data_IF_091161709231
#
_entry.id   IF_091161709231
#
_cell.length_a   1.000
_cell.length_b   1.000
_cell.length_c   1.000
_cell.angle_alpha   90.00
_cell.angle_beta   90.00
_cell.angle_gamma   90.00
#
_symmetry.space_group_name_H-M   'P 1'
#
loop_
_entity.id
_entity.type
_entity.pdbx_description
1 polymer ?
#
# COMPACT_ATOMS: atom_id res chain seq x y z
N UNK A 1 8.97 6.35 0.53
CA UNK A 1 8.27 4.93 0.55
C UNK A 1 6.67 5.79 1.49
N UNK A 2 5.54 5.08 0.75
CA UNK A 2 4.35 5.41 1.10
C UNK A 2 3.79 4.01 1.66
N UNK A 3 2.94 4.49 2.39
CA UNK A 3 2.26 3.22 3.53
C UNK A 3 0.40 3.80 2.69
N UNK A 4 -0.07 2.80 2.49
CA UNK A 4 -1.27 3.07 1.65
C UNK A 4 -1.83 2.15 2.91
N UNK A 5 -2.63 2.84 3.72
CA UNK A 5 -4.01 1.82 4.73
C UNK A 5 -5.30 2.35 4.04
N UNK A 6 -6.10 1.55 4.64
CA UNK A 6 -7.71 1.69 4.24
C UNK A 6 -8.58 0.89 5.38
N UNK A 7 -9.82 1.72 5.87
CA UNK A 7 -10.53 1.07 5.99
C UNK A 7 -11.99 0.74 5.00
N UNK A 8 -12.16 -0.35 4.71
CA UNK A 8 -13.51 -0.81 3.46
C UNK A 8 -14.08 -1.55 3.95
N UNK A 9 -15.30 -1.16 3.68
CA UNK A 9 -16.55 -1.95 4.00
C UNK A 9 -17.08 -3.03 3.33
N UNK A 10 -17.21 -2.46 2.12
CA UNK A 10 -17.95 -3.43 0.77
C UNK A 10 -16.49 -4.25 0.60
N UNK A 11 -16.97 -5.90 0.08
CA UNK A 11 -15.27 -6.51 -0.41
C UNK A 11 -15.04 -6.72 -1.78
N UNK A 12 -15.98 -6.24 -2.31
CA UNK A 12 -16.11 -5.32 -3.97
C UNK A 12 -14.98 -4.02 -4.05
N UNK A 13 -15.54 -2.99 -3.66
CA UNK A 13 -14.58 -1.58 -3.14
C UNK A 13 -12.99 -2.14 -2.63
N UNK A 14 -12.87 -2.96 -1.74
CA UNK A 14 -11.90 -3.32 -1.41
C UNK A 14 -10.52 -4.14 -2.51
N UNK A 15 -11.28 -5.58 -3.03
CA UNK A 15 -11.12 -6.18 -4.21
C UNK A 15 -10.57 -5.16 -5.08
N UNK A 16 -10.96 -3.84 -5.97
CA UNK A 16 -10.87 -2.69 -6.66
C UNK A 16 -9.58 -2.05 -6.29
N UNK A 17 -9.46 -1.69 -4.91
CA UNK A 17 -8.32 -1.13 -4.03
C UNK A 17 -7.27 -1.90 -4.43
N UNK A 18 -7.26 -3.41 -3.97
CA UNK A 18 -5.83 -3.83 -3.87
C UNK A 18 -5.19 -4.14 -5.14
N UNK A 19 -6.31 -4.44 -6.21
CA UNK A 19 -5.71 -4.48 -7.74
C UNK A 19 -5.00 -2.82 -8.14
N UNK A 20 -5.81 -1.57 -7.47
CA UNK A 20 -5.08 -0.52 -8.02
C UNK A 20 -4.10 -0.82 -7.24
N UNK A 21 -3.60 -0.73 -6.29
CA UNK A 21 -2.47 -1.10 -5.32
C UNK A 21 -1.25 -2.17 -6.28
N UNK A 22 -1.65 -3.13 -6.53
CA UNK A 22 -0.97 -3.90 -6.81
C UNK A 22 0.06 -3.42 -8.41
N UNK A 23 -1.33 -3.02 -8.88
CA UNK A 23 -0.86 -2.65 -10.07
C UNK A 23 -0.02 -1.43 -10.32
N UNK A 24 0.48 -0.37 -9.13
CA UNK A 24 1.35 0.73 -8.99
C UNK A 24 2.66 0.14 -8.26
N UNK A 25 3.01 -1.39 -7.89
CA UNK A 25 4.03 -1.64 -7.82
C UNK A 25 3.82 -1.76 -5.91
N UNK A 26 2.95 -1.29 -5.64
CA UNK A 26 2.58 -1.27 -3.54
C UNK A 26 2.70 -3.33 -3.27
N UNK A 27 3.39 -3.57 -2.30
CA UNK A 27 3.34 -4.97 -1.14
C UNK A 27 2.30 -4.57 -0.75
N UNK A 28 1.59 -5.89 -0.65
CA UNK A 28 0.14 -5.99 0.83
C UNK A 28 1.17 -6.58 2.23
N UNK A 29 1.32 -5.78 3.16
CA UNK A 29 1.96 -5.85 4.01
C UNK A 29 0.95 -6.66 5.37
N UNK A 30 -0.21 -6.55 5.00
CA UNK A 30 -0.92 -6.22 6.61
C UNK A 30 -2.31 -6.57 5.41
N UNK A 31 -3.32 -7.02 6.11
CA UNK A 31 -5.05 -7.55 5.62
C UNK A 31 -5.43 -5.95 4.73
N UNK A 32 -5.18 -5.10 5.11
CA UNK A 32 -5.59 -3.49 5.00
C UNK A 32 -4.19 -2.50 4.88
N UNK A 33 -3.25 -3.08 4.44
CA UNK A 33 -2.01 -1.95 4.59
C UNK A 33 -0.95 -2.56 3.30
N UNK A 34 -1.02 -1.72 2.56
CA UNK A 34 0.11 -1.96 1.45
C UNK A 34 1.70 -0.63 1.57
N UNK A 35 2.39 -1.27 1.13
CA UNK A 35 3.49 -0.58 1.28
C UNK A 35 4.29 -0.47 -0.40
N UNK A 36 4.75 0.71 -0.54
CA UNK A 36 5.99 1.19 -1.98
C UNK A 36 6.09 2.59 -2.48
N UNK A 37 6.89 2.19 -3.63
CA UNK A 37 7.17 3.76 -3.89
C UNK A 37 6.34 4.62 -4.93
N UNK A 38 6.77 5.54 -5.37
CA UNK A 38 5.82 6.14 -6.36
C UNK A 38 6.19 7.61 -6.85
N UNK A 39 6.34 7.41 -7.91
CA UNK A 39 6.84 8.65 -8.54
C UNK A 39 5.84 10.13 -8.48
N UNK A 40 5.91 11.17 -8.70
CA UNK A 40 4.90 12.16 -8.75
C UNK A 40 3.61 12.04 -9.77
N UNK A 41 4.03 11.84 -10.50
CA UNK A 41 2.92 11.07 -11.89
C UNK A 41 1.88 10.18 -11.65
N UNK A 42 2.28 8.70 -11.19
CA UNK A 42 1.96 8.08 -11.10
C UNK A 42 0.72 7.65 -9.58
N UNK A 43 1.38 8.38 -8.46
CA UNK A 43 0.62 9.43 -7.31
C UNK A 43 -0.54 9.83 -8.02
N UNK A 44 -0.72 10.80 -8.44
CA UNK A 44 -1.87 11.24 -8.91
C UNK A 44 -2.90 10.46 -9.51
N UNK A 45 -2.58 9.78 -10.31
CA UNK A 45 -3.14 9.14 -11.31
C UNK A 45 -3.72 7.67 -10.40
N UNK A 46 -2.84 7.31 -9.46
CA UNK A 46 -3.99 6.21 -8.12
C UNK A 46 -4.65 7.09 -7.59
N UNK A 47 -4.11 8.01 -6.78
CA UNK A 47 -5.46 9.03 -6.28
C UNK A 47 -6.47 9.19 -6.66
N UNK A 48 -6.53 9.58 -7.61
CA UNK A 48 -7.65 9.59 -8.45
C UNK A 48 -8.76 8.13 -8.75
N UNK A 49 -8.06 7.40 -9.54
CA UNK A 49 -8.17 5.76 -9.62
C UNK A 49 -8.74 5.23 -8.14
N UNK A 50 -8.54 5.68 -6.88
CA UNK A 50 -8.96 5.34 -5.79
C UNK A 50 -10.24 6.03 -4.98
N UNK A 51 -10.15 7.52 -5.50
CA UNK A 51 -11.44 7.97 -5.11
C UNK A 51 -13.00 7.91 -6.04
N UNK A 52 -12.73 6.98 -7.54
CA UNK A 52 -13.70 7.15 -7.85
C UNK A 52 -14.37 5.52 -7.78
N UNK A 53 -13.67 5.49 -6.72
CA UNK A 53 -14.39 3.26 -6.01
C UNK A 53 -14.48 3.59 -5.02
N UNK A 54 -13.92 4.55 -3.61
CA UNK A 54 -13.57 4.35 -2.39
C UNK A 54 -15.42 4.99 -1.80
N UNK A 55 -16.26 4.45 -1.15
CA UNK A 55 -17.55 5.14 -0.65
C UNK A 55 -17.08 6.12 0.19
N UNK A 56 -18.31 7.14 0.40
CA UNK A 56 -18.37 7.69 1.27
C UNK A 56 -17.94 7.36 2.68
N UNK A 57 -18.12 6.60 3.23
CA UNK A 57 -18.42 5.98 4.49
C UNK A 57 -16.78 5.02 4.95
N UNK A 58 -16.06 4.79 3.80
CA UNK A 58 -14.82 4.22 3.90
C UNK A 58 -13.49 5.12 3.98
N UNK A 59 -12.61 4.66 3.92
CA UNK A 59 -11.72 5.51 4.88
C UNK A 59 -10.14 5.01 3.67
N UNK A 60 -9.51 5.55 3.25
CA UNK A 60 -8.01 5.29 2.68
C UNK A 60 -7.45 6.72 2.81
N UNK A 61 -5.88 5.59 3.19
CA UNK A 61 -4.84 7.13 3.56
C UNK A 61 -3.57 6.37 2.90
N UNK A 62 -2.88 7.66 2.09
CA UNK A 62 -1.74 7.24 1.76
C UNK A 62 -0.46 8.43 2.55
N UNK A 63 0.18 7.87 3.36
CA UNK A 63 1.11 8.34 4.02
C UNK A 63 2.60 8.48 3.65
N UNK A 64 2.81 9.21 3.32
CA UNK A 64 4.57 9.37 2.90
C UNK A 64 5.30 9.54 4.50
N UNK A 65 5.86 8.30 3.96
CA UNK A 65 6.99 8.32 4.87
C UNK A 65 8.77 8.58 3.96
N UNK A 66 10.19 9.03 4.74
CA UNK A 66 11.13 8.75 4.85
C UNK A 66 11.63 7.33 5.09
N UNK A 67 12.61 7.25 4.35
CA UNK A 67 13.37 5.85 4.38
C UNK A 67 13.81 5.47 5.76
N UNK A 68 14.55 6.76 6.79
CA UNK A 68 14.58 6.27 8.44
C UNK A 68 13.66 6.02 9.06
N UNK A 69 11.89 6.67 8.68
CA UNK A 69 11.22 6.47 9.20
C UNK A 69 10.59 4.81 8.76
N UNK A 70 10.99 4.22 7.92
CA UNK A 70 10.40 3.01 7.00
C UNK A 70 11.53 1.86 7.51
N UNK A 71 12.45 2.26 8.50
CA UNK A 71 13.16 1.04 8.74
C UNK A 71 12.85 1.12 10.59
N UNK A 72 12.34 2.27 11.40
CA UNK A 72 11.74 1.68 12.49
C UNK A 72 10.66 0.76 12.66
N UNK A 73 9.78 1.14 11.57
CA UNK A 73 8.95 -0.09 12.32
C UNK A 73 8.79 -1.46 13.35
N UNK A 74 7.97 -1.30 14.36
CA UNK A 74 7.90 -2.53 15.02
C UNK A 74 7.05 -2.77 14.50
N UNK A 75 6.82 -4.61 14.52
CA UNK A 75 6.09 -5.83 14.46
C UNK A 75 5.96 -6.70 15.42
N UNK A 76 4.69 -6.65 15.71
CA UNK A 76 4.30 -7.91 16.66
C UNK A 76 3.66 -8.90 15.98
N UNK A 77 3.79 -10.07 16.21
CA UNK A 77 3.15 -11.52 15.80
C UNK A 77 3.73 -11.69 14.17
N UNK A 78 2.98 -12.12 13.15
CA UNK A 78 3.24 -12.32 11.75
C UNK A 78 3.73 -10.50 11.40
N UNK A 79 5.20 -10.78 10.75
CA UNK A 79 4.93 -9.74 9.92
C UNK A 79 5.38 -10.16 8.56
N UNK A 80 6.59 -8.83 7.81
CA UNK A 80 6.87 -8.83 6.18
C UNK A 80 8.56 -8.75 5.97
N UNK A 81 8.69 -8.90 4.98
CA UNK A 81 10.05 -8.50 4.69
C UNK A 81 10.53 -6.95 4.49
N UNK A 82 10.59 -6.33 4.89
CA UNK A 82 10.94 -5.36 4.73
C UNK A 82 12.14 -4.93 3.69
N UNK A 83 13.11 -5.99 3.70
CA UNK A 83 13.97 -5.65 2.15
C UNK A 83 13.26 -5.95 1.02
N UNK A 84 12.22 -6.57 0.95
CA UNK A 84 11.39 -6.91 -0.39
C UNK A 84 10.72 -5.98 -0.71
N UNK A 85 10.33 -5.44 0.31
CA UNK A 85 9.34 -4.51 0.31
C UNK A 85 9.88 -3.05 -0.20
N UNK A 86 10.65 -3.10 -0.01
CA UNK A 86 11.58 -1.78 -0.36
C UNK A 86 12.42 -1.35 -1.52
N UNK A 87 12.14 -2.39 -2.45
CA UNK A 87 12.84 -3.10 -3.86
C UNK A 87 14.54 -3.10 -3.70
N UNK A 88 14.88 -3.40 -1.94
CA UNK A 88 16.55 -4.12 -1.73
C UNK A 88 16.51 -5.73 -2.05
N UNK A 89 15.37 -6.47 -2.22
CA UNK A 89 15.62 -7.52 -2.95
C UNK A 89 14.21 -7.75 -3.62
N UNK A 90 15.07 -9.02 -4.60
CA UNK A 90 14.20 -9.26 -6.02
C UNK A 90 12.88 -10.13 -5.12
N UNK A 91 11.29 -10.14 -5.82
CA UNK A 91 10.83 -11.32 -5.55
C UNK A 91 11.50 -12.64 -5.45
N UNK A 92 11.71 -13.33 -4.33
CA UNK A 92 11.76 -15.05 -4.63
C UNK A 92 10.25 -15.43 -4.68
N UNK A 93 10.51 -16.31 -5.82
CA UNK A 93 9.34 -17.51 -6.06
C UNK A 93 10.33 -18.72 -5.45
N UNK A 94 9.12 -18.70 -4.63
CA UNK A 94 9.29 -20.42 -3.37
C UNK A 94 8.49 -20.96 -4.59
#
# INVERSE_FOLDING_TARGET
MYYAVYNITNNSTRNSIICILKNQGFVRIQKSVFCGSLSGQNKKDMTESIKSVVDKNDSFYLILTCNRCFGKIKIIGKGFDKEYVSDKKPAVVL
#
